data_IF_424223813388
#
_entry.id   IF_424223813388
#
_cell.length_a   1.000
_cell.length_b   1.000
_cell.length_c   1.000
_cell.angle_alpha   90.00
_cell.angle_beta   90.00
_cell.angle_gamma   90.00
#
_symmetry.space_group_name_H-M   'P 1'
#
loop_
_entity.id
_entity.type
_entity.pdbx_description
1 polymer ?
#
# COMPACT_ATOMS: atom_id res chain seq x y z
N UNK A 1 23.48 11.93 16.42
CA UNK A 1 23.12 10.87 16.89
C UNK A 1 22.31 9.82 16.09
N UNK A 2 22.20 8.45 16.40
CA UNK A 2 21.29 7.47 15.17
C UNK A 2 20.23 7.47 16.44
N UNK A 3 19.33 7.23 16.38
CA UNK A 3 18.13 6.73 16.83
C UNK A 3 17.13 5.59 15.83
N UNK A 4 17.79 4.32 16.57
CA UNK A 4 17.30 3.23 15.87
C UNK A 4 15.71 2.80 16.54
N UNK A 5 14.69 3.24 15.55
CA UNK A 5 13.61 3.08 15.81
C UNK A 5 13.18 1.31 15.92
N UNK A 6 13.60 0.40 17.15
CA UNK A 6 13.18 -1.01 16.95
C UNK A 6 11.79 -1.44 16.78
N UNK A 7 11.67 -1.92 15.99
CA UNK A 7 10.29 -2.51 15.16
C UNK A 7 9.73 -4.04 16.31
N UNK A 8 8.74 -3.30 17.01
CA UNK A 8 8.64 -3.96 17.85
C UNK A 8 7.85 -5.45 17.07
N UNK A 9 8.14 -6.15 17.65
CA UNK A 9 7.21 -7.86 17.08
C UNK A 9 5.97 -7.41 16.37
N UNK A 10 5.66 -7.93 15.31
CA UNK A 10 4.61 -7.57 14.57
C UNK A 10 3.41 -9.01 15.58
N UNK A 11 2.13 -8.29 16.13
CA UNK A 11 1.41 -9.41 16.43
C UNK A 11 1.12 -10.57 15.59
N UNK A 12 0.83 -11.90 15.83
CA UNK A 12 0.09 -12.55 15.11
C UNK A 12 -1.08 -12.35 14.02
N UNK A 13 -1.83 -11.56 14.21
CA UNK A 13 -2.66 -10.61 13.44
C UNK A 13 -2.31 -9.63 12.48
N UNK A 14 -0.80 -9.29 12.60
CA UNK A 14 -0.51 -7.96 11.48
C UNK A 14 -0.20 -9.07 10.44
N UNK A 15 1.11 -10.18 10.66
CA UNK A 15 1.29 -11.30 9.87
C UNK A 15 -0.16 -11.85 9.26
N UNK A 16 -1.12 -11.99 10.02
CA UNK A 16 -2.07 -12.91 8.89
C UNK A 16 -2.30 -11.86 7.55
N UNK A 17 -2.65 -10.63 8.35
CA UNK A 17 -3.20 -9.74 7.06
C UNK A 17 -2.60 -9.17 6.04
N UNK A 18 -1.23 -8.89 6.77
CA UNK A 18 -0.06 -8.85 5.48
C UNK A 18 0.18 -10.30 4.52
N UNK A 19 0.14 -10.89 5.04
CA UNK A 19 0.71 -12.53 4.41
C UNK A 19 -0.89 -12.30 3.76
N UNK A 20 -2.15 -12.69 4.08
CA UNK A 20 -3.25 -12.67 3.15
C UNK A 20 -3.26 -11.83 2.09
N UNK A 21 -3.26 -10.34 2.47
CA UNK A 21 -3.38 -10.02 1.10
C UNK A 21 -2.49 -10.26 -0.09
N UNK A 22 -1.20 -10.22 0.69
CA UNK A 22 -0.15 -10.47 -0.25
C UNK A 22 -0.11 -12.20 -1.32
N UNK A 23 -1.28 -12.90 -0.71
CA UNK A 23 -1.45 -14.06 -0.97
C UNK A 23 -2.32 -13.39 -2.71
N UNK A 24 -2.95 -12.59 -1.96
CA UNK A 24 -4.20 -12.62 -3.04
C UNK A 24 -3.73 -11.42 -4.68
N UNK A 25 -2.86 -10.62 -3.91
CA UNK A 25 -1.96 -9.96 -4.44
C UNK A 25 -1.29 -10.64 -5.61
N UNK A 26 -0.84 -11.78 -4.87
CA UNK A 26 0.58 -12.46 -6.32
C UNK A 26 -0.10 -13.61 -7.22
N UNK A 27 -2.04 -13.94 -6.55
CA UNK A 27 -3.04 -14.38 -7.67
C UNK A 27 -3.10 -13.56 -8.21
N UNK A 28 -3.44 -12.69 -8.28
CA UNK A 28 -3.63 -11.74 -9.34
C UNK A 28 -2.38 -11.39 -10.66
N UNK A 29 -1.66 -11.74 -9.70
CA UNK A 29 -0.22 -10.99 -10.43
C UNK A 29 0.38 -12.35 -11.54
N UNK A 30 0.10 -13.81 -10.84
CA UNK A 30 -0.03 -14.61 -11.29
C UNK A 30 -0.91 -15.00 -12.69
N UNK A 31 -1.93 -14.31 -12.50
CA UNK A 31 -3.08 -14.65 -13.88
C UNK A 31 -2.83 -13.16 -14.87
N UNK A 32 -1.95 -12.41 -14.31
CA UNK A 32 -1.27 -11.71 -15.55
C UNK A 32 -0.16 -12.21 -16.57
N UNK A 33 0.59 -13.38 -15.76
CA UNK A 33 1.32 -14.21 -16.52
C UNK A 33 2.63 -13.16 -15.68
N UNK A 34 2.55 -12.57 -14.77
CA UNK A 34 3.51 -11.66 -14.48
C UNK A 34 4.20 -11.59 -12.97
N UNK A 35 4.55 -13.55 -12.74
CA UNK A 35 5.30 -13.88 -11.80
C UNK A 35 6.54 -13.40 -11.65
N UNK A 36 7.35 -13.49 -12.78
CA UNK A 36 8.70 -12.83 -12.57
C UNK A 36 8.85 -11.51 -12.99
N UNK A 37 7.62 -10.77 -13.01
CA UNK A 37 7.69 -9.35 -13.23
C UNK A 37 8.15 -8.13 -12.12
N UNK A 38 7.65 -9.15 -10.63
CA UNK A 38 7.37 -7.86 -9.68
C UNK A 38 7.64 -9.19 -8.24
N UNK A 39 8.75 -8.26 -7.65
CA UNK A 39 9.66 -9.43 -6.60
C UNK A 39 9.21 -8.88 -5.07
N UNK A 40 9.07 -9.15 -4.23
CA UNK A 40 8.53 -9.27 -3.15
C UNK A 40 10.40 -8.83 -2.47
N UNK A 41 10.28 -7.54 -1.71
CA UNK A 41 11.61 -6.72 -0.79
C UNK A 41 11.13 -6.27 0.38
N UNK A 42 10.79 -7.27 1.02
CA UNK A 42 9.86 -6.78 2.64
C UNK A 42 11.12 -6.57 3.46
N UNK A 43 11.87 -7.78 3.61
CA UNK A 43 12.93 -7.64 4.49
C UNK A 43 14.29 -6.76 4.00
N UNK A 44 13.96 -5.77 3.16
CA UNK A 44 15.10 -4.81 2.82
C UNK A 44 14.57 -3.12 3.22
N UNK A 45 15.95 -3.10 4.25
CA UNK A 45 16.06 -1.64 4.67
C UNK A 45 16.42 -0.68 3.89
N UNK A 46 15.79 0.54 3.88
CA UNK A 46 15.62 1.35 2.68
C UNK A 46 16.19 2.77 2.83
N UNK A 47 17.19 3.85 2.53
CA UNK A 47 17.88 4.40 3.13
C UNK A 47 16.59 6.15 2.34
N UNK A 48 16.24 6.83 3.42
CA UNK A 48 15.97 7.98 3.05
C UNK A 48 17.51 9.23 3.25
N UNK A 49 16.77 10.31 3.17
CA UNK A 49 17.27 11.20 3.26
C UNK A 49 18.17 11.14 4.73
N UNK A 50 17.66 11.23 5.75
CA UNK A 50 17.90 11.02 7.21
C UNK A 50 17.96 10.36 8.19
N UNK A 51 17.07 9.11 7.53
CA UNK A 51 16.72 7.55 8.29
C UNK A 51 16.65 6.54 7.48
N UNK A 52 16.35 5.44 8.13
CA UNK A 52 16.45 4.19 7.79
C UNK A 52 14.55 3.94 7.92
N UNK A 53 14.46 2.84 6.75
CA UNK A 53 12.80 1.94 7.21
C UNK A 53 12.81 0.73 6.40
N UNK A 54 12.58 0.29 7.16
CA UNK A 54 11.88 -1.19 6.54
C UNK A 54 10.22 -1.63 6.38
N UNK A 55 9.96 -1.91 5.53
CA UNK A 55 8.38 -2.46 5.25
C UNK A 55 8.01 -3.49 5.79
N UNK A 56 6.34 -3.34 6.29
CA UNK A 56 5.92 -4.76 6.43
C UNK A 56 5.99 -5.84 5.61
N UNK A 57 5.19 -5.15 3.90
CA UNK A 57 5.69 -6.03 2.51
C UNK A 57 6.14 -4.72 1.73
N UNK A 58 7.14 -5.39 0.62
CA UNK A 58 6.96 -4.16 -0.50
C UNK A 58 7.64 -4.72 -1.69
N UNK A 59 6.98 -4.56 -2.96
CA UNK A 59 6.92 -5.08 -4.41
C UNK A 59 7.78 -3.95 -4.87
N UNK A 60 8.82 -4.98 -5.64
CA UNK A 60 9.48 -3.67 -6.98
C UNK A 60 9.17 -4.86 -8.23
N UNK A 61 9.18 -3.63 -9.42
CA UNK A 61 8.81 -4.46 -10.68
C UNK A 61 10.27 -4.87 -11.21
N UNK A 62 11.00 -5.84 -11.60
CA UNK A 62 12.20 -6.47 -11.65
C UNK A 62 12.67 -5.89 -13.09
N UNK A 63 12.03 -5.64 -14.08
CA UNK A 63 12.55 -5.11 -15.55
C UNK A 63 13.46 -3.64 -15.20
N UNK A 64 12.57 -2.66 -14.66
CA UNK A 64 12.33 -1.46 -14.13
C UNK A 64 13.41 -1.16 -12.98
N UNK A 65 13.50 -1.57 -12.11
CA UNK A 65 14.31 -1.99 -10.50
C UNK A 65 14.92 -3.22 -10.09
N UNK A 66 16.16 -3.53 -11.25
CA UNK A 66 16.52 -4.59 -11.03
C UNK A 66 17.80 -4.82 -9.71
N UNK A 67 18.26 -3.99 -9.17
CA UNK A 67 18.92 -3.81 -8.33
C UNK A 67 18.28 -4.16 -6.73
N UNK A 68 19.09 -4.72 -5.93
CA UNK A 68 18.71 -4.95 -4.63
C UNK A 68 18.05 -3.75 -3.49
N UNK A 69 18.80 -2.60 -4.06
CA UNK A 69 18.51 -1.08 -2.92
C UNK A 69 18.00 -0.34 -3.72
N UNK A 70 17.00 -0.93 -5.15
CA UNK A 70 16.07 -0.09 -5.60
C UNK A 70 14.66 -0.14 -4.91
N UNK A 71 14.11 1.34 -4.94
CA UNK A 71 13.05 1.62 -4.61
C UNK A 71 11.99 0.31 -4.56
N UNK A 72 10.89 0.26 -3.77
CA UNK A 72 9.77 -0.82 -4.16
C UNK A 72 8.36 0.53 -5.04
N UNK A 73 7.94 -0.19 -5.82
CA UNK A 73 7.01 0.56 -6.24
C UNK A 73 5.30 0.65 -5.34
N UNK A 74 5.50 -0.60 -4.85
CA UNK A 74 3.93 -0.88 -3.51
C UNK A 74 4.61 -1.16 -2.25
N UNK A 75 4.18 -0.79 -1.51
CA UNK A 75 4.53 -0.28 -0.16
C UNK A 75 3.03 -0.74 0.53
N UNK A 76 3.80 -1.90 1.82
CA UNK A 76 2.26 -2.23 2.63
C UNK A 76 2.85 -1.88 4.32
N UNK A 77 2.28 -1.40 5.08
CA UNK A 77 2.59 -0.99 6.51
C UNK A 77 1.08 -1.93 7.17
N UNK A 78 1.13 -2.22 8.44
CA UNK A 78 0.44 -2.79 9.04
C UNK A 78 0.46 -2.37 10.30
N UNK A 79 -0.59 -1.95 11.16
CA UNK A 79 -0.83 -1.68 12.13
C UNK A 79 -2.19 -2.10 13.05
N UNK A 80 -1.91 -1.82 14.77
CA UNK A 80 -3.11 -1.67 15.13
C UNK A 80 -4.20 -0.71 15.35
N UNK A 81 -5.61 -0.05 15.33
CA UNK A 81 -6.22 0.63 15.40
C UNK A 81 -5.67 1.87 15.64
N UNK A 82 -4.93 1.45 16.82
CA UNK A 82 -4.41 3.02 17.86
C UNK A 82 -3.06 3.77 17.24
N UNK A 83 -2.63 2.53 16.12
CA UNK A 83 -1.69 3.25 15.20
C UNK A 83 -1.67 4.17 13.99
N UNK A 84 -2.81 4.34 13.50
CA UNK A 84 -3.40 4.51 12.33
C UNK A 84 -2.80 6.12 12.45
N UNK A 85 -2.42 7.26 13.08
CA UNK A 85 -1.90 8.47 12.99
C UNK A 85 -0.48 7.99 12.38
N UNK A 86 0.55 6.85 13.24
CA UNK A 86 1.78 6.86 13.22
C UNK A 86 2.11 6.12 11.59
N UNK A 87 0.82 5.20 11.18
CA UNK A 87 1.09 4.43 10.32
C UNK A 87 0.92 5.73 8.95
N UNK A 88 0.24 6.99 9.22
CA UNK A 88 0.08 8.22 7.66
C UNK A 88 1.19 8.84 7.99
N UNK A 89 1.95 8.55 9.11
CA UNK A 89 3.54 9.31 9.35
C UNK A 89 4.61 8.24 8.34
N UNK A 90 3.99 7.13 8.28
CA UNK A 90 5.19 5.70 7.60
C UNK A 90 4.35 5.90 6.00
N UNK A 91 3.51 6.57 6.10
CA UNK A 91 2.81 6.92 4.57
C UNK A 91 3.88 8.07 3.72
N UNK A 92 3.45 9.01 4.58
CA UNK A 92 5.00 10.03 4.44
C UNK A 92 6.27 10.00 3.87
N UNK A 93 6.29 9.23 5.40
CA UNK A 93 8.00 8.70 5.12
C UNK A 93 8.35 7.91 3.55
N UNK A 94 7.83 6.97 3.22
CA UNK A 94 7.70 6.32 2.29
C UNK A 94 7.56 7.43 0.72
N UNK A 95 7.06 7.58 0.74
CA UNK A 95 6.69 8.98 -0.76
C UNK A 95 7.52 10.23 -0.60
N UNK A 96 7.35 10.66 -0.15
CA UNK A 96 8.75 11.61 0.16
C UNK A 96 10.79 11.52 0.16
N UNK A 97 10.81 9.82 0.93
CA UNK A 97 12.22 9.97 0.94
C UNK A 97 12.71 8.83 -0.48
N UNK A 98 11.62 8.50 -1.09
CA UNK A 98 12.21 7.17 -1.98
C UNK A 98 12.08 8.36 -3.56
N UNK A 99 12.15 9.48 -3.27
CA UNK A 99 12.15 10.68 -4.59
C UNK A 99 11.96 9.70 -5.90
N UNK A 100 10.29 9.67 -5.58
CA UNK A 100 9.83 9.28 -6.60
C UNK A 100 9.57 7.56 -6.74
N UNK A 101 10.31 6.75 -6.14
CA UNK A 101 10.39 5.65 -6.13
C UNK A 101 9.67 4.67 -5.88
N UNK A 102 8.65 4.78 -4.87
CA UNK A 102 7.57 4.47 -4.64
C UNK A 102 6.22 5.07 -4.68
N UNK A 103 5.18 4.80 -5.29
CA UNK A 103 4.13 5.11 -6.34
C UNK A 103 3.11 5.03 -5.58
N UNK A 104 3.14 4.08 -4.74
CA UNK A 104 1.48 3.62 -3.98
C UNK A 104 1.91 2.86 -2.25
N UNK A 105 1.46 3.44 -1.36
CA UNK A 105 1.71 3.10 0.07
C UNK A 105 0.23 2.50 0.77
N UNK A 106 -0.21 1.13 0.75
CA UNK A 106 -1.33 0.62 1.54
C UNK A 106 -0.94 1.02 3.33
N UNK A 107 -1.88 1.11 4.03
CA UNK A 107 -1.98 1.24 5.83
C UNK A 107 -3.18 0.28 5.52
N UNK A 108 -2.53 -0.87 6.38
CA UNK A 108 -3.52 -1.73 7.31
C UNK A 108 -3.60 -1.39 8.78
N UNK A 109 -4.86 -0.72 9.10
CA UNK A 109 -5.26 -0.40 10.44
C UNK A 109 -6.15 -1.40 11.02
N UNK A 110 -5.74 -1.81 12.42
CA UNK A 110 -6.61 -3.44 12.17
C UNK A 110 -6.98 -3.11 14.15
N UNK A 111 -8.33 -3.34 14.18
CA UNK A 111 -9.24 -3.31 15.62
C UNK A 111 -9.51 -5.32 15.35
N UNK A 112 -8.54 -5.79 16.88
CA UNK A 112 -9.38 -6.44 16.91
C UNK A 112 -10.25 -6.49 18.00
N UNK A 113 -10.67 -5.68 18.73
CA UNK A 113 -12.28 -5.08 19.58
C UNK A 113 -12.68 -5.03 18.41
N UNK A 114 -12.74 -4.11 17.87
CA UNK A 114 -14.16 -4.15 16.32
C UNK A 114 -14.55 -5.01 15.60
N UNK A 115 -13.51 -5.75 15.62
CA UNK A 115 -13.00 -6.92 14.04
C UNK A 115 -13.23 -6.19 13.39
N UNK A 116 -12.44 -4.89 13.01
CA UNK A 116 -12.10 -4.19 11.68
C UNK A 116 -11.17 -4.20 10.80
N UNK A 117 -11.04 -4.16 9.73
CA UNK A 117 -10.19 -3.54 9.01
C UNK A 117 -10.25 -1.98 8.46
N UNK A 118 -9.33 -1.16 8.74
CA UNK A 118 -9.63 0.15 7.75
C UNK A 118 -8.01 0.45 6.78
N UNK A 119 -8.07 0.23 5.16
CA UNK A 119 -7.49 0.71 4.63
C UNK A 119 -7.11 1.54 4.22
N UNK A 120 -5.94 2.55 4.27
CA UNK A 120 -5.56 3.71 3.57
C UNK A 120 -4.63 3.59 1.82
N UNK A 121 -5.07 4.12 0.98
CA UNK A 121 -4.04 3.98 -0.38
C UNK A 121 -3.76 5.38 -0.06
N UNK A 122 -1.96 5.65 0.10
CA UNK A 122 -2.08 6.80 -0.22
C UNK A 122 -0.86 6.87 -1.69
N UNK A 123 -0.55 7.72 -2.33
CA UNK A 123 0.03 8.32 -3.52
C UNK A 123 0.40 9.97 -3.57
N UNK A 124 1.66 10.02 -4.17
CA UNK A 124 1.87 11.49 -4.57
C UNK A 124 0.93 12.14 -5.36
N UNK A 125 -0.08 12.95 -4.89
CA UNK A 125 -1.08 13.46 -5.65
C UNK A 125 0.10 15.32 -6.00
N UNK A 126 -0.25 15.17 -7.19
CA UNK A 126 0.40 16.84 -7.59
C UNK A 126 -0.31 17.88 -7.64
N UNK A 127 -0.47 18.95 -7.06
CA UNK A 127 -1.16 20.12 -7.11
C UNK A 127 -0.44 21.59 -7.50
N UNK A 128 -1.09 22.52 -8.29
CA UNK A 128 -1.06 23.44 -8.78
C UNK A 128 -0.81 24.62 -7.41
N UNK A 129 0.50 24.94 -7.31
CA UNK A 129 0.90 25.99 -5.75
C UNK A 129 0.23 27.11 -6.29
N UNK A 130 -0.58 27.83 -5.68
CA UNK A 130 -0.75 29.20 -6.36
C UNK A 130 0.50 30.35 -5.85
N UNK A 131 0.89 29.93 -4.77
CA UNK A 131 1.73 31.17 -4.43
C UNK A 131 2.89 31.72 -4.94
N UNK A 132 3.33 30.79 -5.91
CA UNK A 132 4.54 31.77 -6.17
C UNK A 132 4.20 31.75 -7.98
N UNK A 133 2.73 32.04 -8.71
CA UNK A 133 3.01 32.37 -10.14
C UNK A 133 3.21 34.09 -10.46
N UNK A 134 4.17 34.61 -9.34
CA UNK A 134 4.69 35.89 -9.95
C UNK A 134 6.17 35.46 -10.53
N UNK A 135 6.74 34.43 -10.46
CA UNK A 135 7.76 33.88 -10.73
C UNK A 135 8.12 33.27 -12.62
N UNK A 136 6.99 32.93 -13.22
CA UNK A 136 6.65 32.06 -14.48
C UNK A 136 6.87 30.96 -14.68
N UNK A 137 7.67 30.29 -12.90
CA UNK A 137 7.47 28.62 -12.70
C UNK A 137 6.34 27.96 -12.05
N UNK A 138 5.39 27.34 -12.29
CA UNK A 138 4.47 26.97 -11.88
C UNK A 138 5.82 25.51 -11.76
N UNK A 139 5.80 25.54 -10.25
CA UNK A 139 6.41 24.21 -9.66
C UNK A 139 5.14 23.35 -9.52
N UNK A 140 5.27 21.74 -9.83
CA UNK A 140 4.12 20.83 -9.36
C UNK A 140 4.82 20.38 -7.78
N UNK A 141 3.83 20.81 -6.82
CA UNK A 141 4.27 20.15 -5.79
C UNK A 141 3.66 18.92 -5.63
N UNK A 142 4.11 17.68 -5.59
CA UNK A 142 3.66 16.65 -4.70
C UNK A 142 3.57 16.38 -3.73
N UNK A 143 2.36 16.00 -2.61
CA UNK A 143 2.02 16.13 -1.79
C UNK A 143 1.61 14.70 -1.10
N UNK A 144 2.17 13.51 -1.03
CA UNK A 144 1.44 12.44 -0.18
C UNK A 144 0.54 12.86 0.59
N UNK A 145 -0.89 12.06 -0.51
CA UNK A 145 -2.14 12.26 -0.19
C UNK A 145 -2.81 10.94 -0.09
N UNK A 146 -3.96 10.95 0.38
CA UNK A 146 -4.46 9.62 1.37
C UNK A 146 -5.56 9.68 -0.39
N UNK A 147 -5.09 8.92 -1.42
CA UNK A 147 -6.51 8.50 -2.33
C UNK A 147 -7.91 7.68 -2.28
N UNK A 148 -7.62 6.87 -1.18
CA UNK A 148 -8.64 5.88 -1.05
C UNK A 148 -8.50 5.43 0.29
N UNK A 149 -9.98 5.06 0.72
CA UNK A 149 -10.09 4.59 1.97
C UNK A 149 -11.38 3.05 1.86
N UNK A 150 -10.68 2.58 2.42
CA UNK A 150 -11.52 1.00 2.54
C UNK A 150 -11.62 0.65 3.92
N UNK A 151 -12.86 0.56 4.31
CA UNK A 151 -13.44 -0.28 5.88
C UNK A 151 -13.85 -1.49 5.68
N UNK A 152 -13.53 -2.64 6.18
CA UNK A 152 -13.63 -3.70 6.61
C UNK A 152 -14.70 -4.03 7.84
N UNK A 153 -15.78 -4.38 8.03
CA UNK A 153 -16.01 -4.64 9.21
C UNK A 153 -16.51 -6.23 9.36
N UNK A 154 -16.36 -7.22 10.78
CA UNK A 154 -16.86 -8.14 10.85
C UNK A 154 -18.14 -7.66 10.83
N UNK A 155 -19.24 -9.34 10.76
CA UNK A 155 -20.49 -9.39 10.27
C UNK A 155 -20.67 -8.63 11.86
N UNK A 156 -21.79 -7.91 11.82
CA UNK A 156 -23.25 -8.09 12.67
C UNK A 156 -23.57 -9.18 12.89
N UNK A 157 -23.41 -9.84 14.47
CA UNK A 157 -24.24 -11.13 14.37
C UNK A 157 -25.78 -10.75 14.28
N UNK A 158 -26.48 -11.34 13.84
CA UNK A 158 -28.09 -11.23 14.30
C UNK A 158 -28.03 -12.36 14.81
N UNK A 159 -29.39 -11.93 16.22
CA UNK A 159 -29.29 -12.75 16.97
C UNK A 159 -29.93 -14.14 16.46
N UNK A 160 -30.18 -14.70 15.09
CA UNK A 160 -30.57 -15.71 14.76
C UNK A 160 -29.52 -16.75 13.66
N UNK A 161 -29.47 -17.56 14.07
CA UNK A 161 -27.93 -18.67 13.74
C UNK A 161 -28.20 -19.24 12.23
N UNK A 162 -28.86 -18.75 11.47
CA UNK A 162 -28.92 -19.00 10.02
C UNK A 162 -28.39 -18.15 8.66
N UNK A 163 -28.19 -17.09 8.36
CA UNK A 163 -27.57 -16.80 7.32
C UNK A 163 -25.95 -16.84 7.81
N UNK A 164 -25.26 -16.66 6.83
CA UNK A 164 -23.92 -16.97 6.45
C UNK A 164 -23.38 -15.71 6.56
N UNK A 165 -22.31 -15.20 7.52
CA UNK A 165 -22.37 -13.94 7.75
C UNK A 165 -21.25 -13.10 7.40
N UNK A 166 -21.15 -12.65 6.62
CA UNK A 166 -20.59 -11.87 5.28
C UNK A 166 -20.41 -10.56 5.74
N UNK A 167 -19.06 -10.40 6.23
CA UNK A 167 -18.18 -9.09 6.22
C UNK A 167 -18.86 -7.52 5.59
N UNK A 168 -19.24 -6.80 6.05
CA UNK A 168 -19.80 -5.67 5.42
C UNK A 168 -18.08 -4.50 4.79
N UNK A 169 -18.28 -4.11 3.61
CA UNK A 169 -17.26 -3.43 2.80
C UNK A 169 -17.88 -2.35 2.57
N UNK A 170 -16.98 -1.11 3.17
CA UNK A 170 -17.19 -0.08 2.16
C UNK A 170 -16.24 0.65 1.31
N UNK A 171 -16.22 1.46 0.64
CA UNK A 171 -14.89 2.39 -0.17
C UNK A 171 -14.12 1.20 -1.24
N UNK A 172 -14.57 0.07 -1.36
CA UNK A 172 -14.28 -0.82 -2.33
C UNK A 172 -14.76 -0.38 -3.96
N UNK A 173 -14.09 -0.89 -4.92
CA UNK A 173 -13.06 -1.48 -4.72
C UNK A 173 -11.94 -1.02 -4.40
N UNK A 174 -10.50 -1.67 -4.13
CA UNK A 174 -9.40 -1.15 -3.76
C UNK A 174 -8.71 -1.70 -5.39
N UNK A 175 -8.68 -0.32 -6.04
CA UNK A 175 -7.49 -0.30 -7.11
C UNK A 175 -6.05 -0.39 -6.84
N UNK A 176 -5.53 -0.93 -7.21
CA UNK A 176 -4.02 -0.61 -7.41
C UNK A 176 -3.84 -0.50 -9.11
N UNK A 177 -3.41 0.82 -9.85
CA UNK A 177 -2.74 1.30 -11.28
C UNK A 177 -1.94 0.37 -11.54
N UNK A 178 -1.63 0.03 -12.87
CA UNK A 178 -0.68 -1.08 -13.17
C UNK A 178 0.58 -0.28 -13.43
N UNK A 179 0.07 0.77 -13.86
CA UNK A 179 1.33 1.63 -14.42
C UNK A 179 2.27 1.96 -13.13
N UNK A 180 1.69 2.12 -12.62
CA UNK A 180 2.00 2.43 -10.90
C UNK A 180 3.26 1.67 -10.43
N UNK A 181 2.60 0.05 -10.38
CA UNK A 181 3.33 -1.13 -9.58
C UNK A 181 4.19 -1.26 -10.65
N UNK A 182 4.15 -1.24 -12.31
CA UNK A 182 5.35 -2.18 -12.52
C UNK A 182 6.31 -1.32 -13.64
N UNK A 183 5.54 -0.21 -13.87
CA UNK A 183 6.80 0.74 -14.78
C UNK A 183 6.68 0.99 -15.99
N UNK A 184 5.42 0.56 -16.39
CA UNK A 184 5.06 0.17 -18.04
C UNK A 184 3.65 0.30 -18.26
N UNK A 185 2.89 0.53 -19.64
CA UNK A 185 1.60 -0.10 -19.87
C UNK A 185 1.84 -1.36 -20.22
N UNK A 186 0.48 -1.76 -19.77
CA UNK A 186 -0.44 -3.12 -20.08
C UNK A 186 0.12 -3.27 -21.36
N UNK A 187 -0.09 -4.93 -21.72
CA UNK A 187 0.31 -5.24 -23.36
C UNK A 187 -0.69 -5.62 -23.55
N UNK A 188 -1.47 -4.73 -24.71
CA UNK A 188 -2.69 -4.99 -25.19
C UNK A 188 -2.55 -6.51 -25.97
N UNK A 189 -4.14 -7.24 -25.61
CA UNK A 189 -4.69 -8.33 -25.61
C UNK A 189 -3.74 -9.20 -25.02
N UNK A 190 -3.28 -8.95 -23.85
CA UNK A 190 -3.23 -10.09 -22.54
C UNK A 190 -3.93 -9.20 -21.54
N UNK A 191 -3.99 -10.33 -20.22
CA UNK A 191 -4.70 -10.23 -19.32
C UNK A 191 -4.24 -9.00 -18.09
N UNK A 192 -3.20 -8.04 -18.71
CA UNK A 192 -2.68 -7.39 -18.05
C UNK A 192 -3.90 -6.05 -17.71
N UNK A 193 -3.47 -5.62 -16.62
CA UNK A 193 -4.27 -4.49 -16.31
C UNK A 193 -4.22 -3.91 -14.62
N UNK A 194 -5.01 -2.77 -14.58
CA UNK A 194 -4.65 -2.56 -12.68
C UNK A 194 -5.66 -3.92 -11.99
N UNK A 195 -4.35 -3.77 -10.66
CA UNK A 195 -4.62 -4.89 -10.10
C UNK A 195 -6.17 -4.73 -8.80
N UNK A 196 -7.35 -4.87 -8.89
CA UNK A 196 -8.63 -4.56 -8.33
C UNK A 196 -8.75 -5.25 -7.53
N UNK A 197 -8.90 -5.60 -6.01
CA UNK A 197 -9.67 -6.02 -5.33
C UNK A 197 -11.25 -5.86 -4.94
N UNK A 198 -12.18 -6.26 -5.36
CA UNK A 198 -13.64 -6.64 -5.16
C UNK A 198 -13.86 -6.50 -3.83
N UNK A 199 -15.10 -6.14 -3.52
CA UNK A 199 -15.49 -6.26 -2.17
C UNK A 199 -15.55 -8.03 -1.48
N UNK A 200 -15.96 -8.65 -2.51
CA UNK A 200 -15.69 -10.31 -2.21
C UNK A 200 -14.13 -10.52 -2.07
N UNK A 201 -13.49 -10.11 -2.66
CA UNK A 201 -12.38 -10.64 -2.21
C UNK A 201 -11.49 -9.44 -1.05
N UNK A 202 -12.31 -8.75 -0.23
CA UNK A 202 -11.98 -7.92 0.87
C UNK A 202 -12.99 -8.39 2.63
#
# INVERSE_FOLDING_TARGET
EQTLIVKIKPSGVHELVSRGFSVELWAKVIRMGLRQALNLVGGTTFQGIQSWKEADCAYKPNTFRPYENDWPTLVIECGVSESLNRLRVESRWWLENSVEGVNIVLLFSISKKARSIHIEKWEMATHSSPHVAQAGLSHLIGTPTKIQEVDISGPVVPTDESAGTTPIVTGAPLELDFTKIFLRQPVQGCSEGSIIFTEQEL
#
